data_IF_145990563124
#
_entry.id   IF_145990563124
#
_cell.length_a   1.000
_cell.length_b   1.000
_cell.length_c   1.000
_cell.angle_alpha   90.00
_cell.angle_beta   90.00
_cell.angle_gamma   90.00
#
_symmetry.space_group_name_H-M   'P 1'
#
loop_
_entity.id
_entity.type
_entity.pdbx_description
1 polymer ?
#
# COMPACT_ATOMS: atom_id res chain seq x y z
N UNK A 1 -32.31 113.75 -23.68
CA UNK A 1 -30.73 113.52 -22.85
C UNK A 1 -31.73 113.13 -21.67
N UNK A 2 -32.18 113.02 -21.61
CA UNK A 2 -33.11 112.71 -19.91
C UNK A 2 -33.81 110.68 -20.22
N UNK A 3 -34.12 110.35 -21.66
CA UNK A 3 -34.56 109.46 -21.77
C UNK A 3 -33.57 107.93 -21.55
N UNK A 4 -32.79 108.27 -22.28
CA UNK A 4 -31.26 107.67 -22.05
C UNK A 4 -31.10 107.23 -20.41
N UNK A 5 -30.69 108.05 -19.64
CA UNK A 5 -30.61 107.89 -18.36
C UNK A 5 -31.80 107.13 -17.59
N UNK A 6 -32.87 107.38 -17.70
CA UNK A 6 -34.00 106.54 -17.30
C UNK A 6 -34.24 105.41 -17.81
N UNK A 7 -33.94 105.09 -18.77
CA UNK A 7 -33.74 103.39 -19.34
C UNK A 7 -32.58 102.55 -19.00
N UNK A 8 -31.62 103.68 -18.81
CA UNK A 8 -30.47 102.59 -17.93
C UNK A 8 -30.41 102.44 -16.61
N UNK A 9 -31.17 103.25 -15.96
CA UNK A 9 -31.21 103.23 -14.53
C UNK A 9 -32.43 101.68 -14.23
N UNK A 10 -33.30 101.52 -15.46
CA UNK A 10 -34.28 100.51 -14.98
C UNK A 10 -33.67 99.19 -15.76
N UNK A 11 -32.41 99.17 -16.41
CA UNK A 11 -32.03 98.45 -16.84
C UNK A 11 -30.90 97.89 -15.14
N UNK A 12 -30.30 98.75 -14.78
CA UNK A 12 -29.70 98.10 -13.15
C UNK A 12 -30.32 97.89 -12.37
N UNK A 13 -31.81 98.19 -12.06
CA UNK A 13 -32.78 97.63 -11.23
C UNK A 13 -32.70 96.46 -11.36
N UNK A 14 -33.08 96.47 -12.89
CA UNK A 14 -33.97 94.33 -13.04
C UNK A 14 -32.44 93.66 -12.89
N UNK A 15 -31.29 94.45 -13.30
CA UNK A 15 -29.67 93.67 -13.28
C UNK A 15 -29.47 93.36 -11.52
N UNK A 16 -29.69 94.67 -10.57
CA UNK A 16 -29.30 94.53 -9.23
C UNK A 16 -30.74 93.79 -8.63
N UNK A 17 -32.48 93.69 -9.00
CA UNK A 17 -32.64 92.62 -8.65
C UNK A 17 -32.72 91.15 -8.73
N UNK A 18 -32.30 90.61 -9.88
CA UNK A 18 -31.73 89.14 -10.66
C UNK A 18 -30.42 89.02 -9.59
N UNK A 19 -29.48 89.80 -9.07
CA UNK A 19 -28.38 89.58 -8.27
C UNK A 19 -28.48 89.31 -6.93
N UNK A 20 -30.03 89.92 -6.09
CA UNK A 20 -29.98 89.71 -5.09
C UNK A 20 -31.27 88.68 -4.84
N UNK A 21 -31.70 88.17 -6.07
CA UNK A 21 -31.56 86.64 -5.91
C UNK A 21 -31.04 85.68 -6.05
N UNK A 22 -29.38 85.98 -5.74
CA UNK A 22 -28.60 84.94 -6.08
C UNK A 22 -28.17 84.11 -5.06
N UNK A 23 -27.91 82.67 -5.21
CA UNK A 23 -27.17 82.38 -4.01
C UNK A 23 -25.78 82.87 -3.65
N UNK A 24 -26.12 83.25 -2.45
CA UNK A 24 -24.36 84.22 -1.55
C UNK A 24 -24.95 85.84 -2.04
N UNK A 25 -26.04 86.43 -1.84
CA UNK A 25 -26.59 87.83 -2.70
C UNK A 25 -25.42 88.82 -1.70
N UNK A 26 -25.28 88.86 -0.16
CA UNK A 26 -24.30 89.59 0.46
C UNK A 26 -22.79 89.72 -0.03
N UNK A 27 -21.94 88.43 -0.39
CA UNK A 27 -21.07 88.21 -1.10
C UNK A 27 -20.79 88.86 -2.27
N UNK A 28 -22.34 88.62 -3.14
CA UNK A 28 -22.14 89.31 -4.66
C UNK A 28 -21.76 90.71 -4.20
N UNK A 29 -22.87 91.23 -3.65
CA UNK A 29 -22.88 92.93 -3.41
C UNK A 29 -21.31 93.18 -2.90
N UNK A 30 -21.43 92.58 -1.73
CA UNK A 30 -20.11 92.91 -1.24
C UNK A 30 -18.53 93.12 -2.30
N UNK A 31 -18.85 92.43 -3.63
CA UNK A 31 -17.59 92.23 -4.62
C UNK A 31 -18.06 93.36 -5.42
N UNK A 32 -19.44 93.71 -5.66
CA UNK A 32 -19.89 94.70 -6.68
C UNK A 32 -19.66 96.17 -6.55
N UNK A 33 -19.60 96.16 -4.89
CA UNK A 33 -19.11 97.72 -4.31
C UNK A 33 -18.04 97.84 -4.27
N UNK A 34 -17.25 96.89 -4.65
CA UNK A 34 -15.51 97.21 -4.61
C UNK A 34 -15.27 97.81 -5.96
N UNK A 35 -15.94 97.83 -7.07
CA UNK A 35 -16.13 98.22 -8.35
C UNK A 35 -14.58 97.12 -9.19
N UNK A 36 -14.42 96.84 -8.39
CA UNK A 36 -12.70 95.87 -9.01
C UNK A 36 -13.79 94.74 -10.31
N UNK A 37 -13.82 94.47 -11.55
CA UNK A 37 -13.95 93.74 -12.20
C UNK A 37 -13.35 92.70 -11.89
N UNK A 38 -11.98 92.08 -11.65
CA UNK A 38 -11.12 90.98 -11.42
C UNK A 38 -11.67 90.40 -10.22
N UNK A 39 -12.16 91.04 -9.21
CA UNK A 39 -12.93 90.05 -7.64
C UNK A 39 -14.35 89.29 -8.43
N UNK A 40 -15.14 90.76 -9.54
CA UNK A 40 -16.38 89.95 -9.51
C UNK A 40 -15.98 88.36 -10.44
N UNK A 41 -15.26 89.02 -11.43
CA UNK A 41 -14.76 87.73 -12.39
C UNK A 41 -14.27 86.10 -11.31
N UNK A 42 -13.57 86.58 -10.07
CA UNK A 42 -12.88 85.46 -9.21
C UNK A 42 -14.26 85.13 -8.46
N UNK A 43 -15.36 85.77 -8.16
CA UNK A 43 -16.44 84.99 -7.51
C UNK A 43 -17.05 83.98 -8.28
N UNK A 44 -17.56 84.78 -9.78
CA UNK A 44 -17.92 84.09 -10.91
C UNK A 44 -17.31 82.42 -10.88
N UNK A 45 -16.08 82.40 -11.12
CA UNK A 45 -15.34 81.26 -11.18
C UNK A 45 -15.52 80.62 -10.04
N UNK A 46 -15.72 80.87 -8.94
CA UNK A 46 -15.80 80.30 -7.27
C UNK A 46 -16.97 79.69 -7.26
N UNK A 47 -18.03 80.37 -7.59
CA UNK A 47 -19.83 79.83 -8.14
C UNK A 47 -19.52 78.68 -8.96
N UNK A 48 -19.10 78.92 -10.81
CA UNK A 48 -18.60 77.94 -10.89
C UNK A 48 -17.83 76.69 -10.73
N UNK A 49 -16.79 76.97 -9.92
CA UNK A 49 -15.91 76.10 -9.59
C UNK A 49 -16.92 75.33 -8.31
N UNK A 50 -17.57 75.89 -7.67
CA UNK A 50 -18.62 75.01 -6.86
C UNK A 50 -19.44 74.24 -7.53
N UNK A 51 -20.13 74.57 -8.68
CA UNK A 51 -21.23 73.75 -8.74
C UNK A 51 -20.94 72.83 -9.68
N UNK A 52 -19.23 72.66 -10.24
CA UNK A 52 -18.66 71.79 -11.00
C UNK A 52 -18.48 70.58 -10.33
N UNK A 53 -17.85 70.84 -8.65
CA UNK A 53 -17.89 69.97 -7.65
C UNK A 53 -19.31 69.35 -7.26
N UNK A 54 -20.24 70.11 -7.42
CA UNK A 54 -21.60 69.74 -7.19
C UNK A 54 -21.81 68.71 -7.76
N UNK A 55 -21.76 68.71 -9.00
CA UNK A 55 -22.05 67.81 -9.94
C UNK A 55 -21.00 67.01 -10.54
N UNK A 56 -19.63 66.52 -9.72
CA UNK A 56 -18.81 65.62 -9.26
C UNK A 56 -19.17 65.00 -8.32
N UNK A 57 -19.97 65.48 -7.41
CA UNK A 57 -20.04 64.54 -6.47
C UNK A 57 -21.23 64.20 -6.80
N UNK A 58 -22.35 64.58 -7.01
CA UNK A 58 -23.36 63.68 -7.67
C UNK A 58 -23.34 62.58 -8.57
N UNK A 59 -22.12 62.50 -9.26
CA UNK A 59 -21.75 62.25 -10.50
C UNK A 59 -21.27 60.63 -9.88
N UNK A 60 -20.49 60.94 -8.55
CA UNK A 60 -20.15 59.71 -8.11
C UNK A 60 -20.89 58.90 -6.94
N UNK A 61 -21.55 59.94 -6.42
CA UNK A 61 -22.92 59.20 -5.62
C UNK A 61 -23.70 58.44 -6.03
N UNK A 62 -24.09 58.62 -7.19
CA UNK A 62 -24.58 57.73 -8.61
C UNK A 62 -24.20 56.77 -9.00
N UNK A 63 -22.76 56.83 -9.01
CA UNK A 63 -21.80 55.59 -9.37
C UNK A 63 -21.98 54.66 -8.09
N UNK A 64 -21.43 55.25 -7.02
CA UNK A 64 -21.32 54.80 -6.08
C UNK A 64 -23.15 53.95 -5.82
N UNK A 65 -24.10 54.08 -5.91
CA UNK A 65 -25.24 53.37 -5.86
C UNK A 65 -25.47 52.09 -6.50
N UNK A 66 -24.80 52.13 -7.58
CA UNK A 66 -24.70 51.02 -8.18
C UNK A 66 -23.42 50.05 -8.14
N UNK A 67 -22.87 50.00 -6.83
CA UNK A 67 -21.92 49.62 -6.36
C UNK A 67 -22.02 49.00 -5.09
N UNK A 68 -23.05 49.71 -4.71
CA UNK A 68 -23.48 49.82 -3.33
C UNK A 68 -24.08 47.92 -2.64
N UNK A 69 -24.53 47.53 -3.53
CA UNK A 69 -24.86 46.28 -3.59
C UNK A 69 -24.01 45.02 -3.24
N UNK A 70 -22.48 45.29 -3.71
CA UNK A 70 -21.38 44.84 -3.96
C UNK A 70 -20.28 44.91 -2.98
N UNK A 71 -20.56 45.96 -2.35
CA UNK A 71 -19.69 46.60 -1.27
C UNK A 71 -19.91 46.38 0.30
N UNK A 72 -19.31 46.09 1.17
CA UNK A 72 -19.73 46.06 3.06
C UNK A 72 -19.51 47.26 3.47
N UNK A 73 -20.56 47.57 4.17
CA UNK A 73 -21.24 48.44 4.88
C UNK A 73 -19.88 49.66 5.23
N UNK A 74 -18.80 49.07 5.95
CA UNK A 74 -17.86 50.35 6.15
C UNK A 74 -17.19 50.51 5.16
N UNK A 75 -16.90 50.09 4.12
CA UNK A 75 -15.91 50.49 2.58
C UNK A 75 -17.31 51.57 2.22
N UNK A 76 -18.46 51.00 1.77
CA UNK A 76 -19.52 52.03 1.40
C UNK A 76 -19.49 53.53 2.24
N UNK A 77 -19.95 53.09 3.55
CA UNK A 77 -19.43 54.68 4.25
C UNK A 77 -18.36 55.09 4.07
N UNK A 78 -17.00 54.94 3.68
CA UNK A 78 -15.61 55.46 3.63
C UNK A 78 -16.07 56.16 2.30
N UNK A 79 -16.42 55.60 1.60
CA UNK A 79 -16.76 56.39 -0.13
C UNK A 79 -17.25 57.21 0.18
N UNK A 80 -18.53 57.19 0.50
CA UNK A 80 -19.71 58.40 0.64
C UNK A 80 -18.89 59.59 1.99
N UNK A 81 -18.18 59.39 2.87
CA UNK A 81 -17.78 60.11 3.36
C UNK A 81 -16.40 61.08 2.44
N UNK A 82 -16.08 60.62 1.94
CA UNK A 82 -15.03 61.19 1.42
C UNK A 82 -15.39 61.90 0.09
N UNK A 83 -16.66 61.19 -0.69
CA UNK A 83 -17.09 62.01 -1.76
C UNK A 83 -17.76 63.59 -1.28
N UNK A 84 -18.69 63.33 -0.11
CA UNK A 84 -18.89 64.21 1.01
C UNK A 84 -18.08 65.48 1.13
N UNK A 85 -16.38 65.14 1.59
CA UNK A 85 -15.79 65.62 1.95
C UNK A 85 -14.72 66.15 0.89
N UNK A 86 -15.39 65.82 -0.51
CA UNK A 86 -14.38 66.22 -1.70
C UNK A 86 -12.73 65.55 -1.79
N UNK A 87 -13.17 64.60 -1.47
CA UNK A 87 -11.45 63.66 -0.79
C UNK A 87 -11.74 62.80 -2.33
N UNK A 88 -10.37 62.33 -2.48
CA UNK A 88 -10.59 61.25 -3.40
C UNK A 88 -10.70 59.96 -3.13
N UNK A 89 -11.44 58.69 -3.92
CA UNK A 89 -11.86 57.72 -3.81
C UNK A 89 -10.37 56.78 -4.35
N UNK A 90 -10.04 57.35 -5.52
CA UNK A 90 -8.74 56.47 -6.06
C UNK A 90 -8.35 55.05 -5.20
N UNK A 91 -7.35 55.76 -3.93
CA UNK A 91 -6.43 54.93 -3.45
C UNK A 91 -7.33 53.82 -3.20
N UNK A 92 -8.58 53.71 -2.32
CA UNK A 92 -9.24 52.86 -2.06
C UNK A 92 -9.81 51.79 -3.31
N UNK A 93 -10.38 52.80 -4.05
CA UNK A 93 -10.76 51.59 -5.62
C UNK A 93 -9.51 51.04 -6.13
N UNK A 94 -8.00 51.76 -6.09
CA UNK A 94 -7.42 51.00 -6.74
C UNK A 94 -6.67 50.31 -6.22
N UNK A 95 -6.61 49.51 -4.65
CA UNK A 95 -6.91 48.36 -4.24
C UNK A 95 -7.46 47.30 -4.58
N UNK A 96 -8.78 47.50 -4.76
CA UNK A 96 -9.80 46.98 -5.06
C UNK A 96 -9.72 46.57 -6.95
N UNK A 97 -9.36 47.63 -7.63
CA UNK A 97 -8.94 47.26 -8.96
C UNK A 97 -7.21 46.35 -9.14
N UNK A 98 -6.52 46.43 -8.23
CA UNK A 98 -5.21 45.42 -8.44
C UNK A 98 -5.63 44.09 -8.06
N UNK A 99 -6.47 43.97 -6.75
CA UNK A 99 -6.78 42.52 -6.57
C UNK A 99 -7.77 42.24 -7.03
N UNK A 100 -8.79 42.43 -7.89
CA UNK A 100 -9.92 42.00 -9.40
C UNK A 100 -9.25 41.21 -9.77
N UNK A 101 -8.30 40.71 -10.55
CA UNK A 101 -7.41 39.33 -11.49
C UNK A 101 -7.66 38.24 -10.23
N UNK A 102 -7.11 38.52 -9.03
CA UNK A 102 -6.97 37.20 -8.33
C UNK A 102 -8.21 36.54 -7.36
N UNK A 103 -9.31 37.56 -7.95
CA UNK A 103 -10.88 37.18 -7.13
C UNK A 103 -11.47 35.91 -7.08
N UNK A 104 -11.44 35.43 -8.53
CA UNK A 104 -11.63 34.64 -9.19
C UNK A 104 -11.26 32.71 -8.73
N UNK A 105 -9.78 33.29 -8.45
CA UNK A 105 -8.49 32.65 -7.13
C UNK A 105 -9.18 32.39 -6.07
N UNK A 106 -8.95 33.52 -5.40
CA UNK A 106 -9.72 33.48 -4.18
C UNK A 106 -11.28 32.90 -4.18
N UNK A 107 -12.16 32.61 -4.72
CA UNK A 107 -13.42 32.00 -4.40
C UNK A 107 -13.50 30.94 -4.43
N UNK A 108 -12.34 30.51 -5.60
CA UNK A 108 -12.32 29.11 -5.57
C UNK A 108 -11.32 28.10 -4.39
N UNK A 109 -10.46 28.93 -3.68
CA UNK A 109 -9.45 28.89 -2.76
C UNK A 109 -10.50 28.58 -1.53
N UNK A 110 -11.40 29.79 -1.69
CA UNK A 110 -11.89 30.01 0.12
C UNK A 110 -13.01 28.69 0.24
N UNK A 111 -13.68 28.55 -1.09
CA UNK A 111 -14.58 27.02 -0.34
C UNK A 111 -14.10 26.05 -0.21
N UNK A 112 -12.58 25.96 -0.81
CA UNK A 112 -11.89 24.73 -0.29
C UNK A 112 -11.67 24.48 1.01
N UNK A 113 -11.20 26.14 1.52
CA UNK A 113 -9.77 26.67 2.60
C UNK A 113 -10.67 25.35 3.82
N UNK A 114 -12.14 25.18 3.86
CA UNK A 114 -12.40 24.53 5.22
C UNK A 114 -12.32 23.37 5.09
N UNK A 115 -11.63 22.68 3.67
CA UNK A 115 -11.47 21.11 4.08
C UNK A 115 -10.06 21.14 3.97
N UNK A 116 -9.14 21.68 4.11
CA UNK A 116 -7.69 22.02 4.43
C UNK A 116 -7.43 20.86 5.38
N UNK A 117 -6.67 20.50 5.40
CA UNK A 117 -5.75 19.80 6.93
C UNK A 117 -4.81 20.77 6.86
N UNK A 118 -3.99 20.17 7.90
CA UNK A 118 -2.95 21.02 8.91
C UNK A 118 -1.83 20.73 8.01
N UNK A 119 -1.70 19.66 7.23
CA UNK A 119 -0.62 18.91 6.15
C UNK A 119 -0.40 19.84 5.21
N UNK A 120 -1.70 20.04 4.30
CA UNK A 120 -2.20 21.02 2.97
C UNK A 120 -1.96 22.25 3.17
N UNK A 121 -1.91 22.51 4.79
CA UNK A 121 -1.59 24.03 4.65
C UNK A 121 -0.32 24.77 5.03
N UNK A 122 0.54 23.65 5.73
CA UNK A 122 2.04 23.27 5.92
C UNK A 122 2.50 23.66 4.40
N UNK A 123 2.12 22.92 3.67
CA UNK A 123 2.09 22.56 2.26
C UNK A 123 2.26 24.09 1.02
N UNK A 124 1.37 24.29 1.31
CA UNK A 124 1.01 26.00 0.99
C UNK A 124 1.99 26.61 1.00
N UNK A 125 2.48 26.63 2.41
CA UNK A 125 3.44 27.92 3.13
C UNK A 125 4.65 27.47 2.23
N UNK A 126 4.99 26.18 2.26
CA UNK A 126 6.49 25.57 1.09
C UNK A 126 6.25 26.40 -0.01
N UNK A 127 4.83 26.43 -0.78
CA UNK A 127 4.96 26.32 -2.23
C UNK A 127 5.05 28.61 -2.07
N UNK A 128 4.77 28.93 -0.84
CA UNK A 128 4.85 30.29 -0.68
C UNK A 128 6.30 30.82 -0.71
N UNK A 129 7.36 30.37 0.04
CA UNK A 129 8.85 30.26 -0.05
C UNK A 129 9.52 30.35 -1.29
N UNK A 130 8.46 30.32 -2.18
CA UNK A 130 8.60 29.87 -3.75
C UNK A 130 7.93 30.96 -4.85
N UNK A 131 7.51 31.52 -3.99
CA UNK A 131 6.13 32.50 -4.77
C UNK A 131 7.13 33.10 -5.96
N UNK A 132 8.43 33.65 -5.95
CA UNK A 132 8.72 34.27 -7.26
C UNK A 132 9.45 33.61 -8.42
N UNK A 133 9.30 32.40 -8.07
CA UNK A 133 9.85 31.13 -9.73
C UNK A 133 8.33 30.81 -9.91
N UNK A 134 6.88 30.75 -8.92
CA UNK A 134 5.92 30.68 -9.60
C UNK A 134 4.94 31.64 -10.27
N UNK A 135 5.38 33.01 -9.70
CA UNK A 135 4.82 33.92 -10.37
C UNK A 135 5.56 34.46 -11.77
N UNK A 136 6.87 33.48 -12.18
CA UNK A 136 7.53 34.25 -13.09
C UNK A 136 6.67 33.16 -14.13
N UNK A 137 6.00 32.04 -14.04
CA UNK A 137 5.15 31.11 -14.77
C UNK A 137 4.41 31.41 -15.77
N UNK A 138 3.87 31.61 -16.61
CA UNK A 138 2.92 32.25 -17.25
C UNK A 138 1.34 31.93 -16.92
N UNK A 139 0.42 32.23 -16.96
CA UNK A 139 -0.65 32.10 -15.96
C UNK A 139 -1.69 30.97 -16.26
N UNK A 140 -1.17 30.63 -18.03
CA UNK A 140 -1.97 29.44 -18.88
C UNK A 140 -1.14 28.44 -18.21
N UNK A 141 0.49 28.62 -18.42
CA UNK A 141 1.13 26.93 -17.82
C UNK A 141 1.37 26.89 -16.37
N UNK A 142 0.80 27.45 -15.39
CA UNK A 142 0.97 28.19 -13.68
C UNK A 142 0.39 26.45 -13.51
N UNK A 143 -0.83 26.16 -14.16
CA UNK A 143 -1.78 24.97 -13.50
C UNK A 143 -0.60 23.28 -13.87
N UNK A 144 -0.90 23.57 -15.34
CA UNK A 144 0.03 22.52 -16.03
C UNK A 144 1.31 22.24 -14.87
N UNK A 145 2.35 22.79 -15.04
CA UNK A 145 3.80 22.98 -14.53
C UNK A 145 3.52 22.26 -12.73
N UNK A 146 2.57 23.28 -12.19
CA UNK A 146 2.72 23.20 -10.56
C UNK A 146 2.68 21.01 -10.41
N UNK A 147 1.32 20.73 -11.57
CA UNK A 147 0.64 19.49 -11.20
C UNK A 147 1.66 18.59 -11.93
N UNK A 148 2.75 18.95 -12.93
CA UNK A 148 3.58 18.14 -13.25
C UNK A 148 5.12 18.15 -12.38
N UNK A 149 5.35 19.35 -11.24
CA UNK A 149 6.23 19.00 -10.32
C UNK A 149 5.67 18.13 -9.12
N UNK A 150 4.60 18.78 -8.74
CA UNK A 150 4.29 17.54 -7.69
C UNK A 150 3.72 16.15 -8.17
N UNK A 151 3.41 16.02 -9.30
CA UNK A 151 3.65 13.98 -9.33
C UNK A 151 4.72 14.03 -9.75
N UNK A 152 5.95 14.78 -10.00
CA UNK A 152 7.08 14.19 -9.99
C UNK A 152 7.62 13.84 -8.91
N UNK A 153 7.44 14.46 -7.50
CA UNK A 153 8.22 14.77 -6.53
C UNK A 153 7.54 13.32 -5.50
N UNK A 154 5.82 13.54 -5.59
CA UNK A 154 5.37 12.45 -5.36
C UNK A 154 6.12 10.74 -5.81
N UNK A 155 6.00 11.29 -7.23
CA UNK A 155 6.58 9.80 -7.28
C UNK A 155 7.74 9.04 -7.22
N UNK A 156 8.83 10.29 -7.13
CA UNK A 156 10.17 10.19 -6.30
C UNK A 156 9.86 9.54 -5.26
N UNK A 157 9.18 10.57 -4.55
CA UNK A 157 9.35 10.19 -2.77
C UNK A 157 8.33 8.18 -2.71
N UNK A 158 7.89 8.03 -3.58
CA UNK A 158 7.38 6.86 -3.87
C UNK A 158 8.45 5.76 -3.79
N UNK A 159 8.66 6.26 -5.07
CA UNK A 159 10.07 5.38 -5.39
C UNK A 159 11.03 5.03 -4.58
N UNK A 160 11.93 5.94 -3.46
CA UNK A 160 12.37 6.07 -2.43
C UNK A 160 11.94 5.33 -1.30
N UNK A 161 10.72 5.28 -1.10
CA UNK A 161 10.24 4.13 -0.07
C UNK A 161 10.55 2.93 -0.18
N UNK A 162 9.72 2.90 -1.70
CA UNK A 162 9.59 1.26 -2.34
C UNK A 162 11.49 0.77 -2.43
N UNK A 163 12.16 1.49 -2.52
CA UNK A 163 13.61 1.36 -2.81
C UNK A 163 14.23 1.00 -1.24
N UNK A 164 13.88 1.58 -0.58
CA UNK A 164 14.64 1.23 1.09
C UNK A 164 13.23 0.45 1.83
N UNK A 165 12.00 0.46 1.41
CA UNK A 165 11.59 -1.29 2.10
C UNK A 165 12.17 -2.15 1.44
N UNK A 166 12.27 -2.14 0.10
CA UNK A 166 13.18 -3.50 -0.45
C UNK A 166 14.61 -3.08 -1.13
N UNK A 167 15.41 -3.12 -0.15
CA UNK A 167 16.90 -2.88 -0.73
C UNK A 167 17.38 -3.66 -1.93
N UNK A 168 16.70 -4.88 -2.97
CA UNK A 168 17.19 -5.84 -3.22
C UNK A 168 16.74 -4.82 -4.90
N UNK A 169 15.95 -3.82 -5.22
CA UNK A 169 15.46 -3.40 -5.66
C UNK A 169 16.40 -2.06 -6.14
N UNK A 170 17.46 -2.03 -5.03
CA UNK A 170 18.71 -0.92 -5.81
C UNK A 170 19.60 -1.89 -6.22
N UNK A 171 19.71 -3.67 -6.36
CA UNK A 171 20.77 -3.72 -6.98
C UNK A 171 20.70 -3.73 -9.02
N UNK A 172 21.75 -3.58 -8.83
CA UNK A 172 22.16 -3.42 -10.52
C UNK A 172 21.80 -4.35 -11.54
N UNK A 173 21.13 -4.37 -12.53
CA UNK A 173 21.14 -5.38 -13.39
C UNK A 173 22.15 -6.43 -13.58
N UNK A 174 23.61 -6.14 -13.53
CA UNK A 174 24.50 -6.87 -13.69
C UNK A 174 24.81 -7.11 -12.66
N UNK A 175 24.95 -6.75 -10.76
CA UNK A 175 24.63 -7.78 -9.68
C UNK A 175 23.83 -8.97 -9.84
N UNK A 176 22.61 -8.79 -10.19
CA UNK A 176 21.29 -9.72 -10.30
C UNK A 176 22.11 -11.18 -11.30
N UNK A 177 22.52 -10.19 -12.28
CA UNK A 177 23.01 -11.72 -13.12
C UNK A 177 23.92 -12.32 -12.73
N UNK A 178 25.02 -11.75 -12.11
CA UNK A 178 26.24 -12.28 -11.59
C UNK A 178 25.88 -13.10 -10.08
N UNK A 179 25.06 -12.93 -9.37
CA UNK A 179 24.56 -13.80 -8.22
C UNK A 179 24.02 -14.58 -9.11
N UNK A 180 23.14 -14.85 -9.85
CA UNK A 180 22.23 -15.80 -11.03
C UNK A 180 23.53 -16.94 -11.33
N UNK A 181 24.14 -16.36 -11.99
CA UNK A 181 25.31 -16.99 -12.87
C UNK A 181 26.08 -17.69 -11.66
N UNK A 182 26.33 -17.27 -10.37
CA UNK A 182 27.11 -18.10 -9.59
C UNK A 182 26.25 -18.62 -9.10
N UNK A 183 24.83 -19.08 -8.94
CA UNK A 183 24.47 -19.94 -8.38
C UNK A 183 24.36 -21.46 -9.08
N UNK A 184 24.33 -20.58 -10.60
CA UNK A 184 24.30 -21.97 -11.20
C UNK A 184 25.67 -22.58 -11.27
N UNK A 185 26.62 -21.82 -10.86
CA UNK A 185 27.81 -22.72 -10.84
C UNK A 185 28.07 -23.57 -9.96
N UNK A 186 27.67 -23.12 -8.75
CA UNK A 186 27.47 -23.58 -7.18
C UNK A 186 27.02 -25.14 -7.56
N UNK A 187 25.53 -24.99 -8.36
CA UNK A 187 24.08 -26.20 -8.24
C UNK A 187 25.16 -27.30 -9.07
N UNK A 188 25.56 -26.64 -10.55
CA UNK A 188 26.85 -27.69 -10.91
C UNK A 188 28.10 -28.55 -10.28
N UNK A 189 28.52 -27.36 -9.81
CA UNK A 189 29.52 -28.61 -8.44
C UNK A 189 29.16 -29.48 -7.17
N UNK A 190 28.32 -28.47 -6.96
CA UNK A 190 27.14 -29.34 -5.85
C UNK A 190 27.21 -31.25 -6.42
N UNK A 191 26.38 -30.72 -7.57
CA UNK A 191 25.70 -32.22 -8.39
C UNK A 191 27.30 -33.16 -8.61
N UNK A 192 28.20 -32.60 -8.97
CA UNK A 192 29.38 -33.01 -9.21
C UNK A 192 30.03 -33.69 -8.06
N UNK A 193 30.51 -33.10 -7.41
CA UNK A 193 30.99 -33.76 -5.93
C UNK A 193 29.91 -34.61 -5.23
N UNK A 194 28.21 -34.52 -5.21
CA UNK A 194 27.60 -35.32 -4.60
C UNK A 194 27.88 -36.94 -5.53
N UNK A 195 27.90 -36.69 -6.75
CA UNK A 195 28.33 -37.86 -7.87
C UNK A 195 29.88 -38.67 -7.37
N UNK A 196 30.97 -38.02 -7.31
CA UNK A 196 31.48 -38.35 -6.48
C UNK A 196 31.95 -39.06 -5.27
N UNK A 197 30.88 -38.39 -4.00
CA UNK A 197 30.94 -39.10 -2.74
C UNK A 197 30.10 -40.40 -2.95
N UNK A 198 29.13 -40.24 -3.97
CA UNK A 198 28.21 -41.76 -3.97
C UNK A 198 28.75 -42.35 -4.69
N UNK A 199 29.88 -42.67 -5.58
CA UNK A 199 30.51 -43.39 -6.31
C UNK A 199 32.03 -43.68 -5.35
N UNK A 200 32.68 -42.96 -4.41
CA UNK A 200 33.54 -43.40 -3.68
C UNK A 200 33.49 -44.32 -2.36
N UNK A 201 31.50 -44.25 -1.91
CA UNK A 201 31.13 -45.03 -0.87
C UNK A 201 30.68 -46.34 -1.04
N UNK A 202 30.70 -46.63 -2.34
CA UNK A 202 30.63 -47.85 -2.76
C UNK A 202 31.82 -49.20 -2.68
N UNK A 203 31.64 -49.70 -1.70
CA UNK A 203 32.70 -50.96 -2.40
C UNK A 203 32.56 -51.96 -3.27
N UNK A 204 33.39 -51.94 -4.27
CA UNK A 204 33.29 -52.97 -5.12
C UNK A 204 33.85 -54.50 -5.08
N UNK A 205 33.67 -54.84 -3.94
CA UNK A 205 33.97 -56.24 -3.35
C UNK A 205 32.35 -56.86 -2.98
N UNK A 206 31.52 -55.69 -2.57
CA UNK A 206 29.69 -56.81 -2.67
C UNK A 206 29.28 -56.48 -3.43
N UNK A 207 29.41 -56.15 -4.56
CA UNK A 207 28.90 -56.04 -5.92
C UNK A 207 28.97 -57.18 -6.59
N UNK A 208 27.76 -57.88 -7.23
CA UNK A 208 27.94 -58.84 -8.08
C UNK A 208 28.37 -58.80 -9.02
N UNK A 209 29.46 -59.40 -10.17
CA UNK A 209 29.78 -59.07 -11.65
C UNK A 209 28.57 -59.43 -12.39
N UNK A 210 29.15 -58.42 -13.57
CA UNK A 210 28.74 -58.05 -14.91
C UNK A 210 27.62 -59.03 -15.21
N UNK A 211 28.04 -60.42 -15.53
CA UNK A 211 27.14 -61.41 -15.78
C UNK A 211 26.30 -61.79 -15.12
N UNK A 212 26.48 -61.66 -13.10
CA UNK A 212 25.25 -61.76 -12.45
C UNK A 212 24.22 -60.88 -12.87
N UNK A 213 24.20 -59.50 -13.32
CA UNK A 213 23.74 -58.39 -13.31
C UNK A 213 22.97 -58.68 -14.57
N UNK A 214 23.41 -59.31 -15.36
CA UNK A 214 22.74 -59.30 -16.83
C UNK A 214 21.93 -60.30 -17.31
N UNK A 215 22.02 -60.96 -16.15
CA UNK A 215 20.94 -61.95 -15.71
C UNK A 215 19.45 -61.59 -15.12
N UNK A 216 19.62 -60.86 -14.42
CA UNK A 216 18.49 -60.09 -13.18
C UNK A 216 17.92 -58.85 -14.22
N UNK A 217 18.50 -57.73 -15.03
CA UNK A 217 18.28 -56.68 -15.29
C UNK A 217 17.79 -56.94 -16.76
N UNK A 218 17.74 -58.27 -17.19
CA UNK A 218 16.41 -58.42 -18.69
C UNK A 218 15.42 -58.32 -18.11
N UNK A 219 14.63 -56.60 -18.08
CA UNK A 219 13.29 -56.40 -18.21
C UNK A 219 12.60 -56.62 -18.94
N UNK A 220 12.87 -57.26 -20.40
CA UNK A 220 11.90 -57.51 -21.75
C UNK A 220 12.25 -58.85 -22.20
N UNK A 221 10.72 -59.39 -22.52
CA UNK A 221 11.46 -61.22 -23.31
C UNK A 221 10.61 -62.30 -22.63
N UNK A 222 10.30 -63.89 -22.90
CA UNK A 222 10.52 -64.94 -22.63
C UNK A 222 10.78 -64.86 -20.67
N UNK A 223 11.84 -64.12 -20.77
CA UNK A 223 12.49 -64.12 -19.23
C UNK A 223 12.84 -63.21 -18.34
N UNK A 224 11.71 -62.08 -19.03
CA UNK A 224 11.54 -60.93 -18.17
C UNK A 224 11.30 -61.12 -16.69
N UNK A 225 11.68 -60.83 -15.53
CA UNK A 225 11.33 -60.96 -13.96
C UNK A 225 10.36 -59.37 -13.42
N UNK A 226 9.92 -59.95 -12.81
CA UNK A 226 8.75 -59.24 -11.93
C UNK A 226 9.81 -57.88 -11.29
N UNK A 227 9.28 -57.07 -10.56
CA UNK A 227 10.08 -55.91 -9.83
C UNK A 227 10.22 -56.28 -8.50
N UNK A 228 9.66 -57.38 -7.92
CA UNK A 228 9.74 -57.98 -6.64
C UNK A 228 11.03 -58.98 -6.95
N UNK A 229 11.04 -59.84 -7.99
CA UNK A 229 11.89 -60.75 -8.12
C UNK A 229 13.30 -59.92 -8.24
N UNK A 230 13.65 -59.09 -9.54
CA UNK A 230 14.34 -57.94 -9.30
C UNK A 230 14.93 -57.51 -8.11
N UNK A 231 14.33 -57.07 -7.26
CA UNK A 231 14.87 -56.58 -5.99
C UNK A 231 14.88 -57.71 -5.31
N UNK A 232 14.61 -58.75 -5.41
CA UNK A 232 15.38 -59.98 -4.45
C UNK A 232 16.32 -60.20 -4.49
N UNK A 233 16.74 -60.86 -5.79
CA UNK A 233 17.83 -61.18 -6.67
C UNK A 233 18.96 -60.14 -6.62
N UNK A 234 18.33 -58.98 -6.91
CA UNK A 234 19.40 -57.98 -6.94
C UNK A 234 19.98 -57.41 -5.51
N UNK A 235 19.36 -57.83 -4.81
CA UNK A 235 19.48 -57.40 -3.04
C UNK A 235 20.90 -58.00 -2.99
N UNK A 236 20.57 -59.37 -2.96
CA UNK A 236 21.89 -60.38 -2.70
C UNK A 236 23.23 -59.70 -3.61
N UNK A 237 22.93 -59.38 -4.96
CA UNK A 237 23.90 -58.41 -5.96
C UNK A 237 24.64 -57.57 -5.66
N UNK A 238 24.40 -57.12 -4.32
CA UNK A 238 24.62 -55.52 -3.88
C UNK A 238 23.48 -54.07 -4.60
N UNK A 239 22.66 -54.65 -4.82
CA UNK A 239 21.30 -53.13 -5.47
C UNK A 239 21.33 -52.57 -4.69
N UNK A 240 21.19 -52.65 -2.69
CA UNK A 240 20.96 -51.87 -1.66
C UNK A 240 21.96 -50.87 -1.51
N UNK A 241 23.64 -51.22 -1.92
CA UNK A 241 24.50 -50.59 -1.55
C UNK A 241 25.13 -49.34 -3.24
N UNK A 242 24.47 -50.26 -4.43
CA UNK A 242 24.52 -49.41 -5.34
C UNK A 242 23.43 -47.93 -5.72
N UNK A 243 21.92 -48.53 -5.01
CA UNK A 243 21.15 -47.74 -4.34
C UNK A 243 20.97 -47.61 -3.13
N UNK A 244 21.64 -46.30 -2.55
CA UNK A 244 21.48 -46.44 -0.85
C UNK A 244 20.12 -45.63 -0.72
N UNK A 245 19.63 -45.15 -1.71
CA UNK A 245 18.54 -43.72 -1.03
C UNK A 245 17.48 -44.82 -2.35
N UNK A 246 16.42 -44.78 -1.60
CA UNK A 246 14.72 -45.69 -2.24
C UNK A 246 13.90 -44.51 -1.97
N UNK A 247 12.89 -43.71 -2.72
CA UNK A 247 12.03 -43.14 -3.22
C UNK A 247 10.65 -43.76 -3.30
N UNK A 248 9.76 -43.90 -2.80
CA UNK A 248 8.77 -45.19 -2.82
C UNK A 248 7.02 -44.81 -2.28
N UNK A 249 6.80 -45.20 -2.72
CA UNK A 249 4.96 -45.20 -2.02
C UNK A 249 5.17 -46.32 -1.13
N UNK A 250 4.39 -46.40 0.12
CA UNK A 250 4.57 -47.16 1.34
C UNK A 250 3.69 -48.78 0.39
N UNK A 251 2.46 -48.45 -0.07
CA UNK A 251 2.49 -49.65 -0.66
C UNK A 251 3.34 -50.90 -1.72
N UNK A 252 4.08 -49.28 -2.66
CA UNK A 252 4.93 -50.21 -3.30
C UNK A 252 5.93 -50.73 -2.48
N UNK A 253 6.54 -50.02 -1.74
CA UNK A 253 7.51 -50.50 -0.98
C UNK A 253 7.03 -52.21 -0.07
N UNK A 254 5.78 -52.31 0.90
CA UNK A 254 5.27 -53.43 0.83
C UNK A 254 5.34 -54.46 -0.18
N UNK A 255 4.73 -54.20 -1.28
CA UNK A 255 4.68 -55.01 -2.00
C UNK A 255 6.49 -55.65 -2.69
N UNK A 256 7.19 -54.89 -2.77
CA UNK A 256 8.63 -55.10 -3.65
C UNK A 256 9.36 -55.26 -2.65
N UNK A 257 9.40 -54.88 -1.50
CA UNK A 257 11.36 -55.24 -0.37
C UNK A 257 10.73 -56.37 -0.17
N UNK A 258 11.71 -56.72 0.42
CA UNK A 258 11.98 -57.76 1.30
C UNK A 258 11.51 -57.76 2.47
N UNK A 259 11.23 -58.21 3.26
CA UNK A 259 10.71 -58.19 4.74
C UNK A 259 11.66 -58.66 5.57
N UNK A 260 12.50 -57.73 5.81
CA UNK A 260 13.39 -58.03 6.69
C UNK A 260 13.68 -56.41 7.42
N UNK A 261 13.65 -57.14 8.82
CA UNK A 261 14.04 -56.06 9.95
C UNK A 261 15.33 -55.16 9.77
N UNK A 262 15.32 -54.09 10.04
CA UNK A 262 16.18 -52.55 8.67
C UNK A 262 17.11 -53.05 8.35
N UNK A 263 16.08 -53.46 7.21
CA UNK A 263 16.52 -53.53 5.75
C UNK A 263 17.34 -51.75 5.52
N UNK A 264 16.40 -51.39 5.92
CA UNK A 264 17.52 -49.32 6.12
C UNK A 264 17.70 -49.28 7.66
N UNK A 265 18.47 -47.67 7.66
CA UNK A 265 19.27 -47.29 8.46
C UNK A 265 18.26 -46.20 8.70
N UNK A 266 17.89 -46.00 8.19
CA UNK A 266 16.85 -44.60 8.04
C UNK A 266 15.37 -44.69 7.44
N UNK A 267 14.18 -44.33 7.80
CA UNK A 267 12.57 -44.67 7.08
C UNK A 267 12.58 -43.19 7.43
N UNK A 268 12.41 -42.33 6.14
CA UNK A 268 11.76 -41.34 6.34
C UNK A 268 10.34 -41.04 6.10
N UNK A 269 9.38 -40.73 6.45
CA UNK A 269 7.79 -40.66 6.10
C UNK A 269 7.77 -38.67 5.90
N UNK A 270 7.20 -38.12 4.79
CA UNK A 270 6.86 -36.94 4.05
C UNK A 270 5.74 -37.06 3.87
N UNK A 271 4.98 -35.91 4.94
CA UNK A 271 3.38 -35.71 4.72
C UNK A 271 3.06 -36.55 5.34
N UNK A 272 3.25 -37.44 6.58
CA UNK A 272 2.72 -37.83 7.43
C UNK A 272 1.14 -37.82 7.97
N UNK A 273 0.88 -36.91 8.02
CA UNK A 273 -0.84 -36.49 8.35
C UNK A 273 -1.42 -37.10 7.56
N UNK A 274 -0.90 -37.39 6.12
CA UNK A 274 -1.80 -38.00 5.23
C UNK A 274 -1.31 -39.22 4.63
N UNK A 275 -0.62 -40.20 6.29
CA UNK A 275 -0.52 -41.22 5.65
C UNK A 275 -1.43 -42.35 6.70
N UNK A 276 -2.12 -43.09 6.36
CA UNK A 276 -2.66 -44.44 7.18
C UNK A 276 -1.77 -44.78 7.58
N UNK A 277 -1.70 -45.10 9.76
CA UNK A 277 -0.64 -46.16 10.27
C UNK A 277 -0.86 -47.35 9.52
N UNK A 278 -1.46 -48.21 9.14
CA UNK A 278 -1.48 -49.32 8.44
C UNK A 278 -0.74 -49.69 7.31
N UNK A 279 -0.37 -48.42 6.73
CA UNK A 279 0.44 -48.42 5.44
C UNK A 279 1.90 -48.21 5.78
N UNK A 280 2.64 -47.54 6.78
CA UNK A 280 3.13 -47.26 7.28
C UNK A 280 4.11 -48.63 8.09
N UNK A 281 3.05 -49.44 8.35
CA UNK A 281 4.09 -50.74 9.10
C UNK A 281 4.63 -51.26 8.74
N UNK A 282 4.44 -51.79 7.76
CA UNK A 282 5.84 -52.78 6.84
C UNK A 282 6.95 -52.04 6.52
N UNK A 283 6.82 -50.62 6.39
CA UNK A 283 8.42 -49.72 6.40
C UNK A 283 8.58 -49.18 7.38
N UNK A 284 8.27 -49.36 8.62
CA UNK A 284 8.64 -48.89 10.04
C UNK A 284 9.59 -50.59 10.25
N UNK A 285 9.13 -51.58 10.00
CA UNK A 285 10.03 -52.93 10.60
C UNK A 285 10.75 -53.10 9.91
N UNK A 286 11.30 -52.16 8.72
CA UNK A 286 12.13 -52.09 7.36
C UNK A 286 13.35 -51.24 7.95
N UNK A 287 12.87 -50.26 8.63
CA UNK A 287 13.80 -49.02 9.26
C UNK A 287 14.23 -49.29 10.74
N UNK A 288 15.80 -48.85 11.09
CA UNK A 288 16.28 -48.86 12.22
C UNK A 288 16.03 -47.65 13.07
N UNK A 289 15.87 -46.34 12.63
CA UNK A 289 15.55 -45.15 12.72
C UNK A 289 14.52 -44.63 11.60
N UNK A 290 13.20 -44.18 12.39
CA UNK A 290 12.42 -43.57 11.58
C UNK A 290 12.02 -41.91 11.96
N UNK A 291 12.32 -41.04 10.83
CA UNK A 291 11.70 -39.76 10.83
C UNK A 291 10.26 -39.89 10.32
N UNK A 292 9.79 -38.77 10.70
CA UNK A 292 8.08 -38.52 10.72
C UNK A 292 8.18 -37.13 10.32
N UNK A 293 7.55 -36.59 9.62
CA UNK A 293 7.40 -35.42 8.99
C UNK A 293 6.57 -34.80 8.77
N UNK A 294 5.54 -34.17 9.06
CA UNK A 294 4.19 -33.21 8.23
C UNK A 294 3.44 -32.01 9.07
N UNK A 295 2.29 -32.20 8.79
CA UNK A 295 1.97 -30.77 9.65
C UNK A 295 0.79 -30.94 10.20
N UNK A 296 0.54 -31.14 11.45
CA UNK A 296 -0.37 -30.93 12.49
C UNK A 296 -1.98 -30.29 11.97
N UNK A 297 -1.43 -29.43 11.19
CA UNK A 297 -3.40 -28.46 10.55
C UNK A 297 -3.66 -29.15 9.40
N UNK A 298 -3.19 -30.04 8.62
CA UNK A 298 -3.56 -30.78 7.16
C UNK A 298 -4.51 -31.55 7.63
N UNK A 299 -5.52 -32.06 6.79
CA UNK A 299 -6.75 -32.94 7.28
C UNK A 299 -6.28 -33.94 7.27
N UNK A 300 -6.39 -35.13 7.83
CA UNK A 300 -6.06 -36.53 8.05
C UNK A 300 -6.71 -37.21 6.80
N UNK A 301 -5.99 -38.33 6.58
CA UNK A 301 -6.26 -39.12 5.16
C UNK A 301 -7.97 -39.44 5.16
N UNK A 302 -9.04 -39.59 4.43
CA UNK A 302 -9.96 -39.52 4.30
C UNK A 302 -10.39 -41.23 4.31
N UNK A 303 -10.64 -41.14 5.54
CA UNK A 303 -10.83 -42.86 5.27
C UNK A 303 -12.61 -43.44 5.08
N UNK A 304 -12.29 -43.46 3.82
CA UNK A 304 -13.41 -44.54 3.05
C UNK A 304 -14.08 -46.00 3.57
N UNK A 305 -12.98 -46.49 4.31
CA UNK A 305 -13.69 -47.81 4.69
C UNK A 305 -13.85 -47.79 6.41
N UNK A 306 -13.87 -47.09 7.17
CA UNK A 306 -13.84 -47.76 8.70
C UNK A 306 -15.09 -48.10 9.30
N UNK A 307 -16.15 -47.77 7.93
CA UNK A 307 -17.81 -47.67 9.13
C UNK A 307 -18.56 -48.79 9.00
N UNK A 308 -17.61 -50.55 8.40
CA UNK A 308 -18.20 -51.81 8.71
C UNK A 308 -17.53 -52.48 9.37
N UNK A 309 -16.80 -52.06 10.31
CA UNK A 309 -15.89 -53.25 11.26
C UNK A 309 -15.97 -52.61 12.65
N UNK A 310 -17.09 -51.74 13.20
CA UNK A 310 -17.27 -51.09 15.18
C UNK A 310 -18.18 -51.70 15.66
N UNK A 311 -18.27 -52.74 15.58
CA UNK A 311 -19.90 -53.31 16.05
C UNK A 311 -19.45 -54.41 16.90
N UNK A 312 -18.09 -55.59 17.01
CA UNK A 312 -18.19 -56.24 17.83
C UNK A 312 -17.10 -56.48 18.94
N UNK A 313 -16.35 -55.69 19.07
CA UNK A 313 -15.05 -55.74 20.44
C UNK A 313 -14.87 -54.54 21.41
N UNK A 314 -16.26 -53.37 20.92
CA UNK A 314 -16.58 -52.20 21.93
C UNK A 314 -17.01 -52.40 23.61
N UNK A 315 -17.12 -53.16 23.68
CA UNK A 315 -18.16 -54.11 24.94
C UNK A 315 -17.15 -54.31 25.85
N UNK A 316 -16.18 -54.62 26.29
CA UNK A 316 -14.88 -55.43 27.28
C UNK A 316 -14.25 -54.45 28.42
N UNK A 317 -14.22 -53.00 28.26
CA UNK A 317 -13.12 -52.62 28.92
C UNK A 317 -14.08 -50.97 29.60
N UNK A 318 -14.49 -51.31 31.15
CA UNK A 318 -14.65 -50.13 31.90
C UNK A 318 -12.44 -49.65 32.38
N UNK A 319 -12.66 -48.41 32.14
CA UNK A 319 -11.33 -48.09 32.25
C UNK A 319 -10.35 -48.06 33.72
N UNK A 320 -11.02 -48.28 34.51
CA UNK A 320 -10.36 -48.45 36.04
C UNK A 320 -9.59 -49.15 35.54
N UNK A 321 -7.94 -48.20 36.57
CA UNK A 321 -6.44 -48.13 36.48
C UNK A 321 -6.62 -48.82 37.09
N UNK A 322 -5.23 -49.85 37.14
CA UNK A 322 -5.11 -51.41 38.07
C UNK A 322 -4.65 -50.72 39.60
N UNK A 323 -5.11 -51.52 40.26
CA UNK A 323 -4.79 -50.79 41.87
C UNK A 323 -3.46 -51.08 41.88
N UNK A 324 -3.51 -50.76 43.08
CA UNK A 324 -1.92 -50.23 43.55
C UNK A 324 -0.99 -52.25 44.25
N UNK A 325 -2.23 -52.90 44.01
CA UNK A 325 -1.57 -54.08 44.11
C UNK A 325 -1.83 -55.01 43.22
N UNK A 326 -2.19 -54.96 41.96
CA UNK A 326 -2.39 -55.43 40.69
C UNK A 326 -0.96 -56.46 40.67
N UNK A 327 -1.36 -57.52 39.59
CA UNK A 327 -0.25 -58.49 39.46
C UNK A 327 0.34 -58.12 38.07
N UNK A 328 1.47 -58.44 37.93
CA UNK A 328 3.02 -57.88 37.00
C UNK A 328 1.58 -58.39 35.33
N UNK A 329 1.47 -59.33 35.86
CA UNK A 329 0.26 -60.08 34.61
C UNK A 329 -0.52 -59.03 34.06
N UNK A 330 -1.95 -58.32 35.14
CA UNK A 330 -2.67 -57.74 35.10
C UNK A 330 -2.48 -56.27 34.83
N UNK A 331 -1.04 -55.97 34.87
CA UNK A 331 -0.20 -54.66 34.81
C UNK A 331 0.10 -54.66 33.00
N UNK A 332 0.67 -55.47 32.88
CA UNK A 332 0.53 -55.72 30.95
C UNK A 332 -0.34 -56.35 30.26
N UNK A 333 -1.18 -56.61 30.56
CA UNK A 333 -2.13 -57.02 29.96
C UNK A 333 -2.96 -55.72 29.88
N UNK A 334 -3.11 -54.82 31.20
CA UNK A 334 -3.45 -53.05 30.70
C UNK A 334 -2.98 -51.97 29.96
N UNK A 335 -1.57 -52.59 29.93
CA UNK A 335 -0.53 -51.41 29.21
C UNK A 335 -0.53 -52.03 27.27
N UNK A 336 -0.79 -52.91 27.60
CA UNK A 336 -0.68 -54.02 25.83
C UNK A 336 -2.87 -53.84 25.63
N UNK A 337 -3.65 -53.84 26.28
CA UNK A 337 -4.82 -53.27 26.17
C UNK A 337 -5.17 -51.79 25.70
N UNK A 338 -4.13 -50.96 26.53
CA UNK A 338 -4.27 -49.42 26.63
C UNK A 338 -3.68 -49.20 24.99
N UNK A 339 -2.54 -49.66 24.85
CA UNK A 339 -1.59 -49.01 23.49
C UNK A 339 -2.31 -49.96 22.23
N UNK A 340 -3.12 -51.01 22.05
CA UNK A 340 -4.17 -51.21 21.24
C UNK A 340 -5.25 -50.55 21.11
N UNK A 341 -5.50 -49.95 22.41
CA UNK A 341 -7.00 -48.51 21.86
C UNK A 341 -6.41 -47.77 21.19
N UNK A 342 -5.19 -47.43 21.55
CA UNK A 342 -4.44 -45.97 21.33
C UNK A 342 -4.16 -45.67 19.44
N UNK A 343 -2.99 -46.82 19.39
CA UNK A 343 -2.70 -47.36 18.22
C UNK A 343 -3.78 -47.22 16.51
N UNK A 344 -5.12 -47.97 17.12
CA UNK A 344 -6.13 -48.61 16.20
C UNK A 344 -6.87 -47.04 15.93
N UNK A 345 -7.35 -45.93 16.97
CA UNK A 345 -7.51 -44.73 17.16
C UNK A 345 -7.09 -43.42 17.04
N UNK A 346 -6.03 -43.73 16.64
CA UNK A 346 -4.92 -42.72 15.50
C UNK A 346 -5.49 -42.67 13.96
N UNK A 347 -5.97 -41.53 13.56
CA UNK A 347 -5.93 -41.16 12.51
C UNK A 347 -4.84 -41.12 11.35
N UNK A 348 -3.74 -41.17 12.09
CA UNK A 348 -2.46 -41.01 10.64
C UNK A 348 -1.05 -41.45 11.77
N UNK A 349 -0.49 -41.39 10.80
CA UNK A 349 1.21 -41.57 11.15
C UNK A 349 1.86 -40.35 12.35
N UNK A 350 1.10 -39.40 11.74
CA UNK A 350 1.75 -38.25 12.22
C UNK A 350 1.34 -38.16 13.69
N UNK A 351 0.07 -38.16 14.24
CA UNK A 351 -0.35 -38.30 15.40
C UNK A 351 0.56 -39.10 16.39
N UNK A 352 0.44 -40.60 15.94
CA UNK A 352 1.05 -41.58 16.44
C UNK A 352 2.32 -41.33 16.68
N UNK A 353 2.91 -40.62 16.17
CA UNK A 353 4.33 -40.01 16.33
C UNK A 353 4.66 -39.98 16.85
N UNK A 354 3.98 -38.23 17.38
CA UNK A 354 3.68 -37.26 18.37
C UNK A 354 3.63 -38.03 19.61
N UNK A 355 2.77 -39.40 20.14
CA UNK A 355 2.28 -39.71 21.14
C UNK A 355 3.73 -40.79 21.67
N UNK A 356 4.47 -41.16 20.76
CA UNK A 356 5.86 -42.13 20.98
C UNK A 356 6.70 -41.89 20.41
N UNK A 357 6.94 -40.47 19.66
CA UNK A 357 8.59 -40.28 19.43
C UNK A 357 8.80 -38.83 20.06
N UNK A 358 9.68 -38.37 20.47
CA UNK A 358 10.71 -37.04 20.30
C UNK A 358 10.14 -35.86 19.25
N UNK A 359 9.11 -34.77 19.73
CA UNK A 359 9.10 -33.87 18.44
C UNK A 359 9.97 -32.93 18.70
N UNK A 360 10.07 -32.08 17.61
CA UNK A 360 10.57 -31.05 17.48
C UNK A 360 9.81 -30.09 16.06
N UNK A 361 10.02 -29.25 16.16
CA UNK A 361 9.51 -28.00 15.11
C UNK A 361 10.43 -27.11 14.73
N UNK A 362 10.36 -27.20 12.88
CA UNK A 362 11.30 -26.66 12.34
C UNK A 362 11.31 -25.27 12.31
N UNK A 363 12.27 -24.54 12.63
CA UNK A 363 12.55 -22.88 12.80
C UNK A 363 12.32 -22.26 11.68
N UNK A 364 12.46 -23.27 10.27
CA UNK A 364 12.41 -22.28 9.13
C UNK A 364 10.84 -22.76 8.81
N UNK A 365 10.10 -22.10 8.33
CA UNK A 365 8.81 -22.17 7.43
C UNK A 365 9.99 -22.26 6.12
N UNK A 366 9.38 -23.05 5.22
CA UNK A 366 9.73 -23.61 3.30
C UNK A 366 9.14 -22.39 2.69
N UNK A 367 7.82 -21.88 3.18
CA UNK A 367 7.22 -21.27 2.18
C UNK A 367 7.39 -19.48 2.63
N UNK A 368 8.23 -19.86 1.22
CA UNK A 368 8.92 -18.15 0.91
C UNK A 368 8.34 -17.13 1.14
N UNK A 369 8.78 -15.99 1.66
CA UNK A 369 8.01 -14.97 2.68
C UNK A 369 7.40 -14.06 1.08
N UNK A 370 8.14 -14.71 -0.13
CA UNK A 370 6.74 -13.92 -1.07
C UNK A 370 5.68 -15.17 -1.65
N UNK A 371 5.03 -14.72 -2.21
CA UNK A 371 3.35 -15.36 -1.97
C UNK A 371 3.75 -16.06 -3.50
N UNK A 372 3.99 -15.37 -4.64
CA UNK A 372 4.47 -15.58 -6.12
C UNK A 372 5.07 -16.35 -6.60
N UNK A 373 5.75 -16.96 -5.60
CA UNK A 373 6.70 -17.82 -5.68
C UNK A 373 6.40 -19.05 -5.32
N UNK A 374 4.82 -19.31 -5.30
CA UNK A 374 3.95 -20.40 -4.89
C UNK A 374 3.26 -20.76 -6.43
#
# INVERSE_FOLDING_TARGET
LAGSASQQLREIQTLARSLAQAPRAEQLDAVILTGEKQRFEALLGDLDAALIRQAARQLSLDKLKVLADWLGDELLEQLHRAIAGNQSNLPALGRLREALPQLVAYQRVRGRAGQLEATDLEFLALLRQRQERLDAIPAEALEATVRRMLNREARLGWKQRLEQDNPELLFSQDEARARVASLAEADVQMRALNRELLGKGIDAARLGSRKQWEDVTRLTGKRSRRLREFIELGAELGLMSLRPVWLMNPDLASRVLPLKAGLFDMVIYDEASQMPVEFALPTLYRGRVTVVSGDEKQMPPTAFFSSRVESDEAELFDGEAPDEDADEEQREAYEDTWNRREIKDCPDLLQLARNALPSTTLQIHYRSAYRELI
#
